data_IF_725113361326
#
_entry.id   IF_725113361326
#
_cell.length_a   1.000
_cell.length_b   1.000
_cell.length_c   1.000
_cell.angle_alpha   90.00
_cell.angle_beta   90.00
_cell.angle_gamma   90.00
#
_symmetry.space_group_name_H-M   'P 1'
#
loop_
_entity.id
_entity.type
_entity.pdbx_description
1 polymer ?
#
# COMPACT_ATOMS: atom_id res chain seq x y z
N UNK A 1 14.75 7.90 13.99
CA UNK A 1 14.95 6.95 12.99
C UNK A 1 13.72 7.39 12.27
N UNK A 2 13.71 7.58 10.88
CA UNK A 2 12.72 8.29 10.28
C UNK A 2 11.87 7.06 10.16
N UNK A 3 10.40 6.97 10.25
CA UNK A 3 9.82 6.15 9.86
C UNK A 3 9.74 5.77 8.39
N UNK A 4 9.70 4.60 7.99
CA UNK A 4 10.38 3.96 7.06
C UNK A 4 9.03 4.18 5.55
N UNK A 5 10.11 4.82 4.58
CA UNK A 5 8.72 5.73 3.88
C UNK A 5 7.38 4.58 3.39
N UNK A 6 7.23 3.86 3.37
CA UNK A 6 5.87 2.38 2.91
C UNK A 6 5.10 2.79 4.19
N UNK A 7 4.98 3.20 5.46
CA UNK A 7 4.75 3.53 6.50
C UNK A 7 3.71 4.42 5.93
N UNK A 8 4.53 5.43 6.21
CA UNK A 8 3.97 6.69 5.58
C UNK A 8 2.71 7.44 4.63
N UNK A 9 2.97 6.43 3.60
CA UNK A 9 2.41 6.34 2.35
C UNK A 9 0.91 5.42 2.75
N UNK A 10 0.85 4.21 3.63
CA UNK A 10 0.34 3.72 4.20
C UNK A 10 -0.63 4.63 5.09
N UNK A 11 -0.35 5.46 5.89
CA UNK A 11 -1.13 5.94 6.71
C UNK A 11 -1.65 7.04 6.23
N UNK A 12 -0.65 7.72 4.95
CA UNK A 12 -1.25 8.99 4.40
C UNK A 12 -2.42 8.26 3.10
N UNK A 13 -2.66 7.36 2.92
CA UNK A 13 -3.56 7.06 2.24
C UNK A 13 -5.18 6.05 2.79
N UNK A 14 -4.59 5.63 3.97
CA UNK A 14 -5.93 5.93 5.23
C UNK A 14 -6.47 6.54 5.44
N UNK A 15 -5.54 7.69 5.69
CA UNK A 15 -6.43 9.03 6.04
C UNK A 15 -7.32 10.02 5.27
N UNK A 16 -6.28 9.81 3.58
CA UNK A 16 -7.24 10.12 2.17
C UNK A 16 -8.34 9.26 2.24
N UNK A 17 -8.41 8.06 2.45
CA UNK A 17 -9.52 7.22 2.71
C UNK A 17 -10.70 7.76 3.69
N UNK A 18 -9.94 7.87 4.79
CA UNK A 18 -11.51 8.48 5.73
C UNK A 18 -11.93 9.71 5.77
N UNK A 19 -10.94 10.87 5.00
CA UNK A 19 -11.29 11.98 4.96
C UNK A 19 -12.38 12.00 3.42
N UNK A 20 -12.17 11.61 2.82
CA UNK A 20 -12.81 11.63 1.41
C UNK A 20 -13.02 10.37 0.79
N UNK A 21 -13.88 9.34 1.21
CA UNK A 21 -14.55 8.18 1.15
C UNK A 21 -15.08 7.48 -0.35
N UNK A 22 -15.58 8.46 -0.64
CA UNK A 22 -16.25 8.42 -2.25
C UNK A 22 -15.20 8.94 -3.00
N UNK A 23 -14.43 9.93 -3.10
CA UNK A 23 -13.15 10.06 -4.17
C UNK A 23 -12.27 8.96 -3.71
N UNK A 24 -12.16 8.41 -2.46
CA UNK A 24 -11.32 6.96 -2.61
C UNK A 24 -11.50 6.14 -3.38
N UNK A 25 -13.12 5.58 -3.10
CA UNK A 25 -13.46 4.61 -4.18
C UNK A 25 -13.67 4.92 -5.73
N UNK A 26 -14.21 6.23 -6.24
CA UNK A 26 -13.78 6.29 -7.52
C UNK A 26 -12.52 6.10 -7.59
N UNK A 27 -11.29 6.50 -7.04
CA UNK A 27 -9.97 6.84 -7.52
C UNK A 27 -9.73 5.46 -7.81
N UNK A 28 -9.90 4.00 -6.68
CA UNK A 28 -9.49 2.85 -6.36
C UNK A 28 -10.32 1.62 -7.22
N UNK A 29 -10.82 1.97 -7.97
CA UNK A 29 -11.90 1.64 -9.16
C UNK A 29 -11.47 1.66 -10.72
N UNK A 30 -11.01 2.63 -10.66
CA UNK A 30 -10.55 3.62 -12.14
C UNK A 30 -9.49 2.39 -12.50
N UNK A 31 -9.72 1.79 -13.90
CA UNK A 31 -8.28 0.87 -14.17
C UNK A 31 -7.35 1.94 -15.16
N UNK A 32 -6.24 2.20 -14.42
CA UNK A 32 -5.06 3.01 -15.34
C UNK A 32 -4.92 1.89 -16.68
N UNK A 33 -4.47 2.53 -17.32
CA UNK A 33 -3.88 2.20 -18.85
C UNK A 33 -2.40 2.31 -19.30
N UNK A 34 -1.40 1.46 -18.56
CA UNK A 34 -0.60 1.69 -19.22
C UNK A 34 0.11 2.23 -21.21
N UNK A 35 -0.87 2.02 -21.67
CA UNK A 35 -0.90 2.48 -23.35
C UNK A 35 -1.56 3.62 -23.25
N UNK A 36 -2.19 4.06 -22.68
CA UNK A 36 -2.67 5.52 -22.39
C UNK A 36 -1.11 6.55 -21.95
N UNK A 37 -0.28 7.83 -22.50
CA UNK A 37 0.91 8.46 -22.38
C UNK A 37 0.96 8.95 -21.11
N UNK A 38 -0.17 9.70 -20.79
CA UNK A 38 -0.43 10.12 -19.42
C UNK A 38 -0.87 9.46 -18.45
N UNK A 39 -1.48 8.08 -18.75
CA UNK A 39 -1.57 7.13 -17.15
C UNK A 39 -0.29 6.65 -17.13
N UNK A 40 0.58 5.97 -18.11
CA UNK A 40 1.71 5.44 -18.72
C UNK A 40 2.81 6.61 -17.36
N UNK A 41 3.26 7.71 -17.76
CA UNK A 41 3.55 8.51 -16.47
C UNK A 41 3.28 8.47 -15.25
N UNK A 42 2.05 8.59 -15.12
CA UNK A 42 1.78 8.15 -13.33
C UNK A 42 2.17 6.95 -12.80
N UNK A 43 1.53 5.79 -13.74
CA UNK A 43 2.16 4.18 -13.43
C UNK A 43 3.78 4.47 -13.03
N UNK A 44 4.76 4.94 -13.69
CA UNK A 44 5.88 4.61 -13.98
C UNK A 44 6.23 5.64 -12.46
N UNK A 45 5.78 6.90 -12.11
CA UNK A 45 6.16 7.75 -10.78
C UNK A 45 5.82 6.58 -10.16
N UNK A 46 4.56 5.79 -9.75
CA UNK A 46 4.00 5.13 -8.34
C UNK A 46 5.05 3.83 -8.45
N UNK A 47 5.50 3.13 -9.70
CA UNK A 47 7.09 2.02 -9.66
C UNK A 47 7.83 2.82 -9.40
N UNK A 48 8.56 3.90 -9.23
CA UNK A 48 9.84 4.60 -9.02
C UNK A 48 9.81 4.95 -7.58
N UNK A 49 8.31 5.49 -6.86
CA UNK A 49 8.43 5.60 -5.75
C UNK A 49 8.20 4.09 -4.61
N UNK A 50 7.89 3.23 -5.35
CA UNK A 50 7.49 1.92 -4.41
C UNK A 50 9.32 1.31 -4.80
N UNK A 51 10.01 1.70 -5.67
CA UNK A 51 11.45 1.23 -6.54
C UNK A 51 12.37 1.75 -5.35
N UNK A 52 11.88 3.33 -4.57
CA UNK A 52 12.75 3.71 -4.05
C UNK A 52 12.77 3.01 -2.70
N UNK A 53 11.85 2.90 -2.24
CA UNK A 53 11.18 2.20 -0.79
C UNK A 53 11.97 1.31 -0.74
N UNK A 54 12.04 0.41 -1.65
CA UNK A 54 12.29 -1.09 -2.06
C UNK A 54 13.81 -1.56 -2.15
N UNK A 55 14.38 -0.43 -2.75
CA UNK A 55 15.61 -0.89 -2.93
C UNK A 55 16.91 -1.22 -1.67
N UNK A 56 16.16 -0.57 -0.46
CA UNK A 56 16.31 -0.90 0.96
C UNK A 56 16.76 -2.12 1.00
N UNK A 57 15.63 -2.95 0.16
CA UNK A 57 15.62 -4.08 0.70
C UNK A 57 16.57 -5.46 -0.88
N UNK A 58 17.32 -5.04 -1.26
CA UNK A 58 17.91 -5.38 -2.74
C UNK A 58 17.37 -6.41 -3.00
N UNK A 59 15.94 -6.31 -3.40
CA UNK A 59 15.03 -7.14 -4.37
C UNK A 59 15.30 -7.45 -5.38
N UNK A 60 14.97 -8.61 -6.56
CA UNK A 60 15.46 -8.64 -7.74
C UNK A 60 13.59 -7.96 -8.59
N UNK A 61 13.94 -7.98 -9.62
CA UNK A 61 12.25 -7.49 -10.23
C UNK A 61 11.06 -8.15 -9.97
N UNK A 62 11.26 -9.72 -10.23
CA UNK A 62 10.11 -10.41 -10.02
C UNK A 62 9.52 -10.43 -8.43
N UNK A 63 10.55 -10.23 -7.29
CA UNK A 63 9.75 -10.38 -5.90
C UNK A 63 9.88 -8.51 -5.89
N UNK A 64 10.18 -7.53 -6.66
CA UNK A 64 9.81 -6.25 -6.36
C UNK A 64 8.15 -6.04 -6.50
N UNK A 65 7.72 -6.75 -7.80
CA UNK A 65 6.43 -6.87 -7.99
C UNK A 65 5.49 -7.32 -6.84
N UNK A 66 5.88 -8.92 -6.58
CA UNK A 66 5.35 -9.51 -5.71
C UNK A 66 5.23 -8.82 -4.32
N UNK A 67 5.76 -8.18 -3.80
CA UNK A 67 5.99 -7.31 -2.72
C UNK A 67 4.96 -5.52 -3.08
N UNK A 68 5.12 -5.64 -4.04
CA UNK A 68 4.23 -4.09 -4.90
C UNK A 68 2.86 -4.58 -4.55
N UNK A 69 2.40 -6.00 -4.94
CA UNK A 69 1.17 -6.09 -5.33
C UNK A 69 0.44 -6.53 -3.70
N UNK A 70 1.19 -7.07 -2.73
CA UNK A 70 1.25 -7.19 -1.19
C UNK A 70 0.53 -6.51 -0.49
N UNK A 71 1.81 -5.63 -0.49
CA UNK A 71 1.55 -4.31 0.36
C UNK A 71 -0.02 -3.58 -0.56
N UNK A 72 0.23 -3.64 -1.67
CA UNK A 72 -1.29 -2.87 -2.05
C UNK A 72 -2.75 -3.14 -1.62
N UNK A 73 -2.28 -4.32 -1.84
CA UNK A 73 -3.54 -5.50 -1.49
C UNK A 73 -3.66 -5.73 0.15
N UNK A 74 -2.81 -5.48 0.55
CA UNK A 74 -2.95 -5.35 2.34
C UNK A 74 -3.80 -4.29 2.69
N UNK A 75 -3.04 -2.86 2.07
CA UNK A 75 -3.83 -1.50 2.57
C UNK A 75 -5.01 -1.49 2.08
N UNK A 76 -5.42 -1.39 0.44
CA UNK A 76 -6.71 -1.55 0.30
C UNK A 76 -7.64 -2.37 0.69
N UNK A 77 -7.54 -3.77 0.93
CA UNK A 77 -8.26 -4.68 1.90
C UNK A 77 -8.68 -4.20 3.09
N UNK A 78 -7.57 -4.06 4.02
CA UNK A 78 -7.81 -2.90 5.49
C UNK A 78 -8.98 -1.87 4.89
N UNK A 79 -8.61 -1.17 4.40
CA UNK A 79 -9.13 0.41 4.13
C UNK A 79 -10.58 0.03 3.69
N UNK A 80 -11.07 -0.86 2.71
CA UNK A 80 -12.21 -1.15 2.60
C UNK A 80 -13.18 -2.16 3.43
N UNK A 81 -12.37 -3.13 4.19
CA UNK A 81 -13.51 -3.25 5.46
C UNK A 81 -13.45 -2.73 6.35
N UNK A 82 -12.99 -1.96 6.59
CA UNK A 82 -13.25 -0.49 7.23
C UNK A 82 -14.40 0.45 7.03
N UNK A 83 -13.70 0.52 6.12
CA UNK A 83 -15.17 1.56 5.16
C UNK A 83 -16.52 1.15 5.19
N UNK A 84 -16.86 -0.35 4.97
CA UNK A 84 -18.13 -1.36 4.99
C UNK A 84 -18.11 -1.33 6.54
N UNK A 85 -17.54 -1.15 7.90
CA UNK A 85 -17.96 -1.60 8.53
C UNK A 85 -17.91 -2.79 9.19
N UNK A 86 -16.92 -3.76 9.03
CA UNK A 86 -16.77 -5.06 8.54
C UNK A 86 -15.60 -5.92 9.91
N UNK A 87 -15.44 -4.46 10.98
CA UNK A 87 -14.54 -5.24 11.31
C UNK A 87 -15.26 -4.71 13.02
N UNK A 88 -15.91 -6.11 13.22
CA UNK A 88 -17.15 -5.94 14.30
C UNK A 88 -16.48 -7.06 16.13
N UNK A 89 -15.47 -6.74 16.29
CA UNK A 89 -14.86 -7.59 17.25
C UNK A 89 -14.49 -6.19 17.81
N UNK A 90 -14.11 -6.03 19.58
CA UNK A 90 -13.67 -5.61 20.35
C UNK A 90 -12.46 -5.29 20.41
N UNK A 91 -11.93 -4.74 19.18
CA UNK A 91 -10.53 -4.09 18.90
C UNK A 91 -10.26 -2.77 18.12
N UNK A 92 -9.26 -1.74 18.31
CA UNK A 92 -9.16 -0.76 17.40
C UNK A 92 -8.73 -1.67 15.90
N UNK A 93 -9.37 -0.76 15.05
CA UNK A 93 -8.89 -0.66 13.80
C UNK A 93 -7.53 0.04 13.61
N UNK A 94 -7.12 1.00 14.39
CA UNK A 94 -6.12 2.12 14.31
C UNK A 94 -4.75 0.71 14.68
N UNK A 95 -5.44 0.60 15.81
CA UNK A 95 -4.25 -0.53 16.77
C UNK A 95 -3.84 -1.76 15.67
N UNK A 96 -5.09 -2.15 14.89
CA UNK A 96 -4.82 -3.40 14.16
C UNK A 96 -4.10 -2.70 12.70
N UNK A 97 -4.54 -1.71 12.44
CA UNK A 97 -3.78 -1.42 11.14
C UNK A 97 -2.28 -1.40 11.48
N UNK A 98 -1.59 -0.58 12.71
CA UNK A 98 -0.48 -0.45 12.70
C UNK A 98 0.00 -2.40 12.81
N UNK A 99 -0.33 -3.15 13.50
CA UNK A 99 0.42 -4.21 13.54
C UNK A 99 -0.03 -5.11 12.18
N UNK A 100 -0.69 -4.72 11.32
CA UNK A 100 -0.43 -4.80 9.70
C UNK A 100 0.52 -4.44 9.43
N UNK A 101 0.96 -3.56 9.74
CA UNK A 101 1.82 -2.70 8.61
C UNK A 101 3.49 -2.94 9.30
N UNK A 102 3.23 -3.14 10.45
CA UNK A 102 4.60 -4.28 11.25
C UNK A 102 4.59 -5.32 11.15
N UNK A 103 3.29 -6.09 10.34
CA UNK A 103 3.86 -7.67 9.80
C UNK A 103 4.67 -7.51 8.52
N UNK A 104 4.08 -6.61 7.41
CA UNK A 104 4.16 -6.55 6.64
C UNK A 104 5.77 -5.77 6.14
N UNK A 105 6.17 -4.63 6.65
CA UNK A 105 7.89 -4.69 7.15
C UNK A 105 8.78 -6.06 7.36
N UNK A 106 8.04 -6.63 8.21
CA UNK A 106 8.78 -8.07 8.64
C UNK A 106 8.36 -8.70 7.32
N UNK A 107 7.75 -9.10 7.01
CA UNK A 107 7.63 -10.08 5.19
C UNK A 107 8.58 -9.30 4.35
N UNK A 108 8.82 -8.07 4.03
CA UNK A 108 9.18 -7.28 3.18
C UNK A 108 10.93 -7.37 3.05
N UNK A 109 11.33 -7.73 4.36
CA UNK A 109 12.45 -7.88 5.16
C UNK A 109 13.28 -9.17 4.64
N UNK A 110 12.33 -10.61 5.11
CA UNK A 110 12.59 -11.48 4.56
C UNK A 110 12.79 -11.64 2.92
N UNK A 111 11.74 -11.02 1.95
CA UNK A 111 11.89 -11.34 0.76
C UNK A 111 13.01 -10.63 0.39
N UNK A 112 14.26 -10.29 0.83
CA UNK A 112 14.98 -9.44 0.09
C UNK A 112 16.56 -10.62 0.20
N UNK A 113 15.71 -11.71 1.22
CA UNK A 113 17.39 -12.82 1.06
C UNK A 113 16.93 -14.00 0.63
N UNK A 114 16.12 -14.16 -0.69
CA UNK A 114 15.69 -15.22 -1.29
C UNK A 114 15.96 -14.65 -2.90
#
# INVERSE_FOLDING_TARGET
>A
MTPPQVLLSAHATRNFARSYPARYSSIMHYPMRPSDPQEAEIIQESLHLFQEFLQLYGLNDDALIDVMRMVNAAIYGFITREQLELMTLDRSSDMSYEVMLEALLVAIARSSGS
#
